data_IF_964070454522
#
_entry.id   IF_964070454522
#
_cell.length_a   1.000
_cell.length_b   1.000
_cell.length_c   1.000
_cell.angle_alpha   90.00
_cell.angle_beta   90.00
_cell.angle_gamma   90.00
#
_symmetry.space_group_name_H-M   'P 1'
#
loop_
_entity.id
_entity.type
_entity.pdbx_description
1 polymer ?
#
# COMPACT_ATOMS: atom_id res chain seq x y z
N UNK A 1 13.40 -2.21 11.71
CA UNK A 1 12.15 -0.75 11.59
C UNK A 1 12.18 -0.57 10.29
N UNK A 2 10.90 -0.05 10.06
CA UNK A 2 10.41 -0.10 8.62
C UNK A 2 11.15 1.19 7.78
N UNK A 3 12.19 0.64 6.89
CA UNK A 3 12.52 1.75 5.68
C UNK A 3 12.17 0.87 4.63
N UNK A 4 11.28 1.78 3.55
CA UNK A 4 10.59 1.16 2.56
C UNK A 4 11.13 1.97 1.67
N UNK A 5 11.66 2.08 0.33
CA UNK A 5 12.04 3.37 -1.00
C UNK A 5 10.03 4.29 -0.82
N UNK A 6 10.76 5.04 -0.43
CA UNK A 6 9.70 6.44 -0.96
C UNK A 6 10.00 7.65 -1.97
N UNK A 7 8.69 7.13 -2.74
CA UNK A 7 8.81 7.99 -4.06
C UNK A 7 7.42 9.31 -4.00
N UNK A 8 7.54 10.41 -4.44
CA UNK A 8 6.41 11.08 -5.13
C UNK A 8 6.32 11.35 -6.18
N UNK A 9 4.97 10.81 -6.56
CA UNK A 9 4.93 11.02 -8.13
C UNK A 9 4.31 12.68 -8.61
N UNK A 10 4.03 12.83 -7.63
CA UNK A 10 3.54 14.25 -7.39
C UNK A 10 3.97 15.47 -7.27
N UNK A 11 3.39 16.54 -6.03
CA UNK A 11 4.59 18.14 -5.63
C UNK A 11 5.05 17.70 -4.57
N UNK A 12 5.93 18.36 -4.28
CA UNK A 12 6.86 18.40 -3.22
C UNK A 12 7.13 20.18 -3.32
N UNK A 13 6.32 20.35 -1.59
CA UNK A 13 6.11 21.86 -1.36
C UNK A 13 6.74 22.14 0.25
N UNK A 14 7.88 22.51 0.43
CA UNK A 14 8.79 22.53 1.28
C UNK A 14 9.19 23.85 2.09
N UNK A 15 8.66 24.55 3.02
CA UNK A 15 8.43 26.08 3.54
C UNK A 15 9.35 25.54 5.29
N UNK A 16 10.11 26.25 5.32
CA UNK A 16 10.88 26.65 6.48
C UNK A 16 10.42 27.47 7.46
N UNK A 17 10.16 28.65 7.39
CA UNK A 17 9.74 29.62 8.06
C UNK A 17 8.47 30.00 8.22
N UNK A 18 7.87 30.25 9.44
CA UNK A 18 8.47 30.43 10.83
C UNK A 18 8.15 29.01 11.56
N UNK A 19 7.41 27.88 11.15
CA UNK A 19 7.74 26.29 11.59
C UNK A 19 7.98 25.60 9.95
N UNK A 20 8.89 24.68 10.13
CA UNK A 20 9.53 23.96 8.75
C UNK A 20 8.47 23.30 8.79
N UNK A 21 8.12 22.89 7.37
CA UNK A 21 6.96 21.89 7.13
C UNK A 21 7.22 21.66 5.40
N UNK A 22 6.71 20.76 5.55
CA UNK A 22 6.46 19.74 3.88
C UNK A 22 5.28 19.13 3.32
N UNK A 23 4.99 18.93 2.32
CA UNK A 23 3.73 18.40 1.75
C UNK A 23 4.28 18.06 0.49
N UNK A 24 3.75 16.75 0.66
CA UNK A 24 3.66 15.69 -0.69
C UNK A 24 2.30 15.44 -1.41
N UNK A 25 2.09 15.48 -2.68
CA UNK A 25 1.55 14.63 -3.32
C UNK A 25 1.67 13.03 -4.04
N UNK A 26 0.71 12.62 -3.78
CA UNK A 26 0.91 11.21 -4.39
C UNK A 26 1.77 10.65 -4.44
N UNK A 27 2.10 10.26 -2.81
CA UNK A 27 3.05 9.49 -2.41
C UNK A 27 3.39 7.92 -2.86
N UNK A 28 4.18 7.43 -2.53
CA UNK A 28 3.85 5.81 -2.87
C UNK A 28 5.25 5.36 -2.37
N UNK A 29 4.72 4.17 -1.15
CA UNK A 29 5.58 3.65 -0.27
C UNK A 29 5.94 1.93 -0.56
N UNK A 30 7.27 1.90 -1.03
CA UNK A 30 7.59 0.34 -1.67
C UNK A 30 8.88 0.23 -2.55
N UNK A 31 9.32 -1.04 -3.20
CA UNK A 31 10.11 -1.49 -3.88
C UNK A 31 9.56 -0.59 -5.29
N UNK A 32 10.31 -0.08 -6.64
CA UNK A 32 10.20 0.00 -7.60
C UNK A 32 9.96 -0.65 -8.73
N UNK A 33 8.81 -0.92 -9.50
CA UNK A 33 8.04 -2.07 -10.72
C UNK A 33 7.31 -3.02 -9.54
N UNK A 34 7.47 -2.94 -8.29
CA UNK A 34 6.02 -4.21 -7.54
C UNK A 34 5.45 -3.06 -7.57
N UNK A 35 4.47 -3.90 -6.77
CA UNK A 35 2.91 -3.25 -6.24
C UNK A 35 3.33 -2.44 -4.72
N UNK A 36 2.99 -1.25 -4.57
CA UNK A 36 3.11 -0.35 -3.66
C UNK A 36 3.17 -1.16 -2.44
N UNK A 37 3.56 -0.67 -1.06
CA UNK A 37 3.21 -1.41 0.28
C UNK A 37 1.82 -0.53 0.76
N UNK A 38 2.41 0.76 0.37
CA UNK A 38 1.35 1.78 0.72
C UNK A 38 0.90 3.10 -0.50
N UNK A 39 0.03 3.91 -0.76
CA UNK A 39 -0.05 5.10 -1.13
C UNK A 39 -0.71 5.69 -0.49
N UNK A 40 -0.34 7.20 -0.54
CA UNK A 40 -0.97 8.49 0.49
C UNK A 40 -1.12 9.78 -0.88
N UNK A 41 -2.58 9.94 -0.42
CA UNK A 41 -2.63 10.95 -2.19
C UNK A 41 -2.30 12.49 -1.90
N UNK A 42 -2.21 12.26 -0.22
CA UNK A 42 -1.59 13.92 0.11
C UNK A 42 -1.09 13.17 1.77
N UNK A 43 0.60 13.89 1.57
CA UNK A 43 1.06 14.23 3.04
C UNK A 43 1.62 15.17 3.36
N UNK A 44 1.38 15.84 4.23
CA UNK A 44 2.09 16.91 5.29
C UNK A 44 2.08 16.26 6.61
N UNK A 45 3.27 17.31 6.58
CA UNK A 45 3.79 17.38 8.09
C UNK A 45 4.48 18.48 8.36
N UNK A 46 4.25 18.74 9.97
CA UNK A 46 4.84 20.29 10.53
C UNK A 46 6.00 19.61 11.81
N UNK A 47 7.42 20.15 11.60
CA UNK A 47 8.24 20.04 12.89
C UNK A 47 8.03 20.89 13.74
N UNK A 48 8.96 20.65 14.89
CA UNK A 48 9.49 21.95 15.21
C UNK A 48 10.77 22.35 15.11
N UNK A 49 11.28 23.49 15.31
CA UNK A 49 12.66 24.01 14.73
C UNK A 49 13.35 24.03 15.99
N UNK A 50 13.31 23.95 17.11
CA UNK A 50 14.43 23.81 18.01
C UNK A 50 14.98 22.53 18.16
N UNK A 51 13.92 21.15 18.12
CA UNK A 51 14.37 19.87 18.41
C UNK A 51 15.61 19.39 17.16
N UNK A 52 14.98 19.75 16.04
CA UNK A 52 15.67 20.22 14.69
C UNK A 52 17.43 20.27 15.01
N UNK A 53 17.32 21.56 15.68
CA UNK A 53 18.81 22.10 15.58
C UNK A 53 19.86 20.81 16.61
N UNK A 54 19.08 20.42 17.64
CA UNK A 54 19.60 18.91 18.09
C UNK A 54 19.33 17.34 17.60
N UNK A 55 18.95 17.45 16.48
CA UNK A 55 19.04 16.47 15.85
C UNK A 55 17.89 15.09 16.16
N UNK A 56 17.02 15.95 17.04
CA UNK A 56 15.49 15.09 17.31
C UNK A 56 14.30 15.74 16.37
N UNK A 57 13.55 15.01 15.27
CA UNK A 57 12.52 15.46 14.38
C UNK A 57 11.42 15.01 15.66
N UNK A 58 10.69 16.17 15.79
CA UNK A 58 9.41 16.34 16.88
C UNK A 58 8.17 17.11 15.56
N UNK A 59 7.50 15.81 15.20
CA UNK A 59 6.44 16.29 14.54
C UNK A 59 5.25 16.73 15.05
N UNK A 60 5.15 17.48 15.10
CA UNK A 60 3.68 18.61 15.78
C UNK A 60 2.71 17.95 15.22
N UNK A 61 2.38 18.05 14.22
CA UNK A 61 1.51 17.87 13.11
C UNK A 61 1.65 16.45 12.44
N UNK A 62 0.99 16.00 11.78
CA UNK A 62 1.03 15.00 10.33
C UNK A 62 -0.38 14.54 9.94
N UNK A 63 -0.61 14.71 8.89
CA UNK A 63 -1.67 14.81 8.06
C UNK A 63 -1.39 13.72 6.82
N UNK A 64 -2.24 12.15 6.78
CA UNK A 64 -2.05 11.27 5.85
C UNK A 64 -3.57 11.35 5.44
N UNK A 65 -4.21 12.00 3.88
CA UNK A 65 -4.96 12.01 3.26
C UNK A 65 -5.40 11.10 2.43
N UNK A 66 -6.71 10.38 2.16
CA UNK A 66 -6.47 9.11 1.72
C UNK A 66 -5.25 8.17 1.51
N UNK A 67 -4.82 7.50 2.99
CA UNK A 67 -3.98 6.21 2.81
C UNK A 67 -4.53 5.34 2.58
N UNK A 68 -3.61 4.15 1.31
CA UNK A 68 -3.80 3.08 0.76
C UNK A 68 -3.22 2.11 1.33
N UNK A 69 -3.38 1.10 2.64
CA UNK A 69 -1.80 0.40 3.15
C UNK A 69 -2.38 -1.41 2.22
N UNK A 70 -1.52 -1.93 1.80
CA UNK A 70 -1.70 -3.38 1.45
C UNK A 70 -0.73 -4.11 2.25
N UNK A 71 -1.21 -5.06 2.72
CA UNK A 71 -1.09 -6.39 3.44
C UNK A 71 -1.45 -7.10 2.87
N UNK A 72 0.18 -8.26 2.82
CA UNK A 72 -0.11 -9.60 2.45
C UNK A 72 0.34 -10.67 3.81
N UNK A 73 -0.56 -11.85 3.50
CA UNK A 73 -0.02 -13.01 4.51
C UNK A 73 0.63 -13.66 4.00
N UNK A 74 1.82 -14.21 4.68
CA UNK A 74 2.28 -15.46 3.65
C UNK A 74 1.57 -16.77 4.12
N UNK A 75 1.41 -17.98 3.41
CA UNK A 75 0.90 -19.06 3.94
C UNK A 75 1.60 -19.46 5.34
N UNK A 76 2.60 -18.79 5.62
CA UNK A 76 3.04 -19.64 7.06
C UNK A 76 2.55 -18.22 8.01
N UNK A 77 2.06 -17.45 7.70
CA UNK A 77 0.96 -16.99 8.89
C UNK A 77 1.83 -15.67 8.67
N UNK A 78 2.96 -15.44 8.45
CA UNK A 78 3.92 -14.05 8.06
C UNK A 78 3.63 -13.02 7.44
N UNK A 79 3.95 -11.45 8.34
CA UNK A 79 3.23 -10.64 7.10
C UNK A 79 4.50 -10.16 6.78
N UNK A 80 4.73 -10.15 5.24
CA UNK A 80 5.23 -9.69 3.82
C UNK A 80 6.03 -7.89 4.36
N UNK A 81 4.84 -7.26 4.90
CA UNK A 81 5.57 -6.20 5.51
C UNK A 81 6.61 -5.94 6.51
N UNK A 82 6.89 -6.93 7.09
CA UNK A 82 8.02 -6.62 7.87
C UNK A 82 9.60 -6.54 7.08
N UNK A 83 10.03 -7.08 6.09
CA UNK A 83 11.25 -7.40 5.59
C UNK A 83 11.66 -6.19 4.67
N UNK A 84 11.67 -4.64 5.73
CA UNK A 84 11.97 -3.97 5.64
C UNK A 84 13.56 -3.66 5.86
N UNK A 85 14.65 -2.77 4.69
CA UNK A 85 15.97 -2.82 4.79
C UNK A 85 15.91 -1.39 6.35
N UNK A 86 16.90 -1.68 6.94
CA UNK A 86 17.25 -0.85 7.92
C UNK A 86 18.11 0.45 8.29
N UNK A 87 18.23 1.05 6.77
CA UNK A 87 19.08 1.74 6.30
C UNK A 87 18.04 3.24 5.78
N UNK A 88 17.69 3.97 6.49
CA UNK A 88 17.18 4.97 6.84
C UNK A 88 18.21 6.19 7.15
N UNK A 89 18.11 7.32 6.64
CA UNK A 89 18.86 8.68 7.54
C UNK A 89 18.48 8.96 8.71
N UNK A 90 17.22 8.70 9.23
CA UNK A 90 16.71 9.37 10.43
C UNK A 90 16.59 8.23 11.35
N UNK A 91 17.20 8.47 12.71
CA UNK A 91 16.99 7.44 13.96
C UNK A 91 15.32 7.79 14.61
N UNK A 92 14.55 6.21 14.14
CA UNK A 92 13.32 6.74 14.44
C UNK A 92 12.89 6.70 15.92
N UNK A 93 13.63 6.13 17.03
CA UNK A 93 14.05 6.68 17.97
C UNK A 93 13.96 7.77 18.53
N UNK A 94 14.49 8.45 17.75
CA UNK A 94 14.50 10.66 17.75
C UNK A 94 13.48 10.98 17.00
N UNK A 95 12.96 10.35 16.47
CA UNK A 95 11.49 10.73 15.41
C UNK A 95 10.11 10.87 16.90
N UNK A 96 9.48 11.78 17.10
CA UNK A 96 8.32 12.53 17.99
C UNK A 96 7.16 12.76 17.51
N UNK A 97 6.15 11.72 17.87
CA UNK A 97 5.06 11.73 17.17
C UNK A 97 3.94 12.75 17.62
N UNK A 98 3.56 14.37 17.92
CA UNK A 98 2.54 14.55 18.71
C UNK A 98 0.84 14.38 18.51
N UNK A 99 0.83 14.36 17.26
CA UNK A 99 -0.39 14.15 16.65
C UNK A 99 -0.11 13.87 14.72
N UNK A 100 -0.79 12.62 14.88
CA UNK A 100 -1.02 11.85 13.12
C UNK A 100 -2.74 11.81 13.19
N UNK A 101 -2.96 12.44 11.78
CA UNK A 101 -4.39 12.44 11.48
C UNK A 101 -4.61 11.64 10.51
N UNK A 102 -5.20 10.63 10.53
CA UNK A 102 -5.49 9.55 9.33
C UNK A 102 -7.04 10.04 8.51
N UNK A 103 -7.06 10.21 7.48
CA UNK A 103 -8.65 10.55 6.81
C UNK A 103 -8.95 9.98 5.77
N UNK A 104 -9.93 9.06 5.64
CA UNK A 104 -10.45 8.38 4.68
C UNK A 104 -9.67 7.09 4.24
N UNK A 105 -8.63 6.70 5.30
CA UNK A 105 -8.02 5.23 5.03
C UNK A 105 -8.43 4.17 4.65
N UNK A 106 -7.58 3.57 4.36
CA UNK A 106 -8.10 1.93 2.96
C UNK A 106 -7.09 1.27 3.65
N UNK A 107 -7.55 0.15 3.99
CA UNK A 107 -6.44 -1.10 4.29
C UNK A 107 -6.98 -2.38 3.15
N UNK A 108 -6.27 -2.77 2.64
CA UNK A 108 -6.35 -4.40 1.82
C UNK A 108 -5.57 -4.99 2.47
N UNK A 109 -6.61 -6.90 2.43
CA UNK A 109 -5.51 -7.57 3.53
C UNK A 109 -5.90 -8.74 2.59
N UNK A 110 -4.77 -9.46 1.77
CA UNK A 110 -4.42 -10.67 1.31
C UNK A 110 -3.79 -11.54 2.06
N UNK A 111 -5.14 -12.52 2.56
CA UNK A 111 -4.47 -13.98 3.01
C UNK A 111 -4.19 -15.01 2.30
N UNK A 112 -3.42 -15.32 2.22
CA UNK A 112 -3.15 -16.28 1.26
C UNK A 112 -3.43 -18.12 2.09
N UNK A 113 -3.23 -17.52 3.26
CA UNK A 113 -3.58 -19.60 4.18
C UNK A 113 -4.97 -19.31 3.87
N UNK A 114 -6.15 -18.30 3.81
CA UNK A 114 -7.88 -18.64 3.65
C UNK A 114 -8.06 -18.21 2.45
N UNK A 115 -7.04 -17.90 1.15
CA UNK A 115 -7.59 -17.80 0.12
C UNK A 115 -8.59 -16.40 0.06
N UNK A 116 -7.92 -15.48 1.09
CA UNK A 116 -9.21 -14.70 1.28
C UNK A 116 -8.70 -13.29 0.79
N UNK A 117 -9.66 -11.90 0.91
CA UNK A 117 -9.18 -10.98 0.95
C UNK A 117 -10.37 -10.45 1.40
N UNK A 118 -9.44 -9.11 2.33
CA UNK A 118 -10.61 -8.16 3.29
C UNK A 118 -10.24 -6.73 2.89
N UNK A 119 -11.03 -6.05 2.69
CA UNK A 119 -10.55 -4.83 2.39
C UNK A 119 -12.00 -4.00 3.64
N UNK A 120 -10.60 -3.14 4.00
CA UNK A 120 -11.71 -1.77 5.40
C UNK A 120 -11.26 -0.33 4.35
N UNK A 121 -12.50 0.18 4.68
CA UNK A 121 -12.70 1.96 4.29
C UNK A 121 -12.76 2.57 5.04
N UNK A 122 -13.17 4.19 4.91
CA UNK A 122 -13.54 4.99 6.16
C UNK A 122 -12.84 4.74 6.98
N UNK A 123 -11.90 4.73 7.09
CA UNK A 123 -10.66 4.86 8.31
C UNK A 123 -10.16 6.19 8.55
N UNK A 124 -10.93 7.05 9.70
CA UNK A 124 -10.60 7.94 10.12
C UNK A 124 -9.79 7.53 11.91
N UNK A 125 -8.47 8.10 11.74
CA UNK A 125 -8.00 7.59 13.26
C UNK A 125 -7.01 9.26 12.99
N UNK A 126 -6.71 9.06 14.87
CA UNK A 126 -5.89 9.67 15.40
C UNK A 126 -4.69 9.04 16.26
N UNK A 127 -3.71 9.19 15.92
CA UNK A 127 -1.90 8.70 16.01
C UNK A 127 -1.37 9.68 17.57
N UNK A 128 -0.27 9.03 18.20
CA UNK A 128 0.14 10.10 19.06
C UNK A 128 0.93 8.74 19.83
N UNK A 129 2.41 9.66 19.42
CA UNK A 129 3.80 8.48 19.66
C UNK A 129 5.12 8.86 20.52
N UNK A 130 5.64 8.71 21.39
CA UNK A 130 6.61 9.28 22.20
C UNK A 130 8.02 9.13 21.29
N UNK A 131 7.73 8.36 20.30
CA UNK A 131 8.72 7.80 19.77
C UNK A 131 8.20 6.88 18.08
N UNK A 132 8.51 7.57 17.33
CA UNK A 132 8.11 6.40 15.78
C UNK A 132 8.67 4.66 16.07
N UNK A 133 9.39 4.64 17.10
CA UNK A 133 9.25 3.15 17.56
C UNK A 133 8.64 2.81 18.77
N UNK A 134 7.68 3.61 19.16
CA UNK A 134 6.58 3.25 20.09
C UNK A 134 6.94 3.93 21.40
N UNK A 135 6.05 3.58 22.36
CA UNK A 135 4.90 3.16 22.50
C UNK A 135 3.42 4.04 21.72
N UNK A 136 2.83 3.99 20.87
CA UNK A 136 2.02 4.59 20.09
C UNK A 136 0.40 4.36 21.06
N UNK A 137 -0.19 5.77 21.02
CA UNK A 137 -1.91 5.45 21.23
C UNK A 137 -2.38 5.92 20.00
N UNK A 138 -3.89 5.45 20.13
CA UNK A 138 -4.29 5.46 18.47
C UNK A 138 -5.88 5.21 18.97
N UNK A 139 -6.58 6.29 18.67
CA UNK A 139 -7.75 6.39 18.67
C UNK A 139 -8.70 6.50 16.97
N UNK A 140 -9.28 5.32 16.55
CA UNK A 140 -9.44 5.55 15.36
C UNK A 140 -11.39 4.95 15.45
N UNK A 141 -12.10 5.35 14.14
CA UNK A 141 -12.97 5.29 13.66
C UNK A 141 -13.25 4.53 12.16
N UNK A 142 -14.25 3.94 12.54
CA UNK A 142 -14.60 2.96 10.95
C UNK A 142 -15.15 2.59 11.02
N UNK A 143 -15.93 3.20 9.20
CA UNK A 143 -17.01 2.52 8.82
C UNK A 143 -17.23 1.64 7.80
N UNK A 144 -16.95 0.83 8.08
CA UNK A 144 -17.13 -0.96 7.43
C UNK A 144 -18.20 -0.46 6.86
N UNK A 145 -18.51 -0.87 5.42
CA UNK A 145 -19.43 -1.10 4.44
C UNK A 145 -18.28 -2.79 4.23
N UNK A 146 -19.03 -3.75 4.98
CA UNK A 146 -18.85 -4.82 4.58
C UNK A 146 -19.36 -5.72 2.84
N UNK A 147 -17.87 -5.34 1.81
CA UNK A 147 -17.82 -5.70 0.65
C UNK A 147 -17.53 -6.98 0.70
N UNK A 148 -18.54 -7.73 -0.08
CA UNK A 148 -18.27 -9.24 -0.45
C UNK A 148 -17.39 -8.74 -1.78
N UNK A 149 -16.48 -10.20 -1.10
CA UNK A 149 -15.02 -10.77 -2.46
C UNK A 149 -15.43 -10.71 -3.55
N UNK A 150 -15.14 -9.85 -4.54
CA UNK A 150 -14.72 -9.98 -6.07
C UNK A 150 -14.19 -11.21 -6.51
N UNK A 151 -14.80 -12.22 -7.19
CA UNK A 151 -14.39 -13.42 -7.42
C UNK A 151 -13.07 -13.30 -8.57
N UNK A 152 -12.75 -14.15 -8.35
CA UNK A 152 -10.90 -14.01 -8.96
C UNK A 152 -11.29 -14.33 -10.56
N UNK A 153 -10.40 -14.14 -11.23
CA UNK A 153 -10.29 -13.92 -12.53
C UNK A 153 -10.14 -15.43 -13.12
N UNK A 154 -10.72 -15.67 -14.00
CA UNK A 154 -10.68 -17.60 -14.03
C UNK A 154 -8.93 -17.85 -14.52
N UNK A 155 -8.32 -18.91 -14.25
CA UNK A 155 -7.22 -19.12 -14.91
C UNK A 155 -7.00 -19.38 -16.39
N UNK A 156 -6.55 -18.65 -17.26
CA UNK A 156 -5.77 -19.07 -18.35
C UNK A 156 -6.17 -20.27 -19.04
N UNK A 157 -7.21 -20.36 -19.82
CA UNK A 157 -7.46 -21.55 -20.35
C UNK A 157 -6.03 -22.30 -21.22
N UNK A 158 -5.55 -23.44 -20.64
CA UNK A 158 -4.24 -23.94 -21.52
C UNK A 158 -4.72 -24.80 -22.40
N UNK A 159 -4.87 -24.44 -23.89
CA UNK A 159 -5.79 -25.24 -24.71
C UNK A 159 -4.75 -26.27 -25.13
N UNK A 160 -5.21 -27.27 -24.36
CA UNK A 160 -4.53 -28.57 -24.82
C UNK A 160 -5.16 -28.66 -26.48
N UNK A 161 -4.44 -28.76 -27.72
CA UNK A 161 -4.52 -29.42 -28.95
C UNK A 161 -4.27 -30.93 -28.67
N UNK A 162 -5.57 -31.86 -28.33
CA UNK A 162 -5.60 -33.04 -28.47
C UNK A 162 -5.78 -33.08 -30.03
N UNK A 163 -4.55 -34.54 -30.68
CA UNK A 163 -4.93 -34.59 -32.05
C UNK A 163 -5.84 -35.80 -31.71
N UNK A 164 -7.18 -35.46 -32.35
CA UNK A 164 -7.96 -36.99 -32.57
C UNK A 164 -7.47 -36.81 -33.70
N UNK A 165 -6.90 -38.03 -34.36
CA UNK A 165 -6.88 -38.79 -36.11
C UNK A 165 -8.70 -39.46 -35.85
N UNK A 166 -8.63 -39.96 -37.06
CA UNK A 166 -9.98 -41.31 -37.41
C UNK A 166 -10.27 -41.26 -38.71
N UNK A 167 -10.51 -42.22 -39.68
CA UNK A 167 -10.05 -42.33 -41.12
C UNK A 167 -11.34 -42.52 -41.70
N UNK A 168 -11.13 -42.49 -43.31
CA UNK A 168 -11.48 -43.27 -44.37
C UNK A 168 -13.04 -43.27 -44.93
N UNK A 169 -13.57 -43.01 -45.57
CA UNK A 169 -14.29 -43.79 -46.97
C UNK A 169 -15.19 -42.38 -47.60
N UNK A 170 -15.71 -42.07 -48.64
CA UNK A 170 -15.57 -43.12 -50.48
C UNK A 170 -16.29 -41.70 -51.40
N UNK A 171 -15.38 -41.61 -52.41
CA UNK A 171 -16.27 -41.75 -53.76
C UNK A 171 -16.76 -40.36 -54.02
N UNK A 172 -17.09 -40.44 -55.07
CA UNK A 172 -17.42 -38.80 -55.94
C UNK A 172 -18.06 -38.23 -56.42
N UNK A 173 -18.89 -37.92 -58.08
CA UNK A 173 -18.45 -36.33 -57.77
C UNK A 173 -19.94 -35.59 -58.72
N UNK A 174 -19.94 -34.39 -59.09
CA UNK A 174 -20.70 -33.71 -59.62
C UNK A 174 -20.22 -32.03 -59.47
N UNK A 175 -19.26 -31.42 -60.44
CA UNK A 175 -20.34 -30.88 -61.29
C UNK A 175 -19.93 -29.06 -60.94
N UNK A 176 -20.01 -27.53 -61.62
CA UNK A 176 -18.94 -27.33 -62.60
C UNK A 176 -18.74 -25.91 -62.30
N UNK A 177 -17.62 -25.58 -63.24
CA UNK A 177 -16.89 -24.33 -63.35
C UNK A 177 -17.84 -23.24 -63.83
N UNK A 178 -18.02 -21.86 -63.79
CA UNK A 178 -18.35 -20.73 -64.49
C UNK A 178 -17.05 -20.13 -64.42
#
# INVERSE_FOLDING_TARGET
MIGHPVRVDGTADAQLLPLPSLTFTDVRIGEAGVAPLMTVKRFAVRVELFPLLTGEVRVVEMALDEPSANIRITEEGGFEWLSAREDGPIDPRRVVLERVDIRNGRVSVVDLRRKAEYVVTDIDALVDARSLAGPYKLDAAVSSTACRPASAPPPASRTKRARCGFPRKSSPPTGRCR
#
